data_IF_523231402082
#
_entry.id   IF_523231402082
#
_cell.length_a   1.000
_cell.length_b   1.000
_cell.length_c   1.000
_cell.angle_alpha   90.00
_cell.angle_beta   90.00
_cell.angle_gamma   90.00
#
_symmetry.space_group_name_H-M   'P 1'
#
loop_
_entity.id
_entity.type
_entity.pdbx_description
1 polymer ?
#
# COMPACT_ATOMS: atom_id res chain seq x y z
N UNK A 1 -3.56 -22.20 -42.57
CA UNK A 1 -3.78 -20.88 -42.21
C UNK A 1 -2.75 -20.85 -41.25
N UNK A 2 -1.41 -19.66 -41.87
CA UNK A 2 -0.85 -19.70 -40.71
C UNK A 2 -1.32 -18.12 -39.48
N UNK A 3 -0.83 -18.47 -38.49
CA UNK A 3 -0.83 -17.77 -37.02
C UNK A 3 -1.08 -16.34 -36.83
N UNK A 4 -0.71 -15.87 -38.37
CA UNK A 4 -0.16 -14.59 -38.68
C UNK A 4 -1.40 -13.85 -39.44
N UNK A 5 -2.42 -13.95 -39.75
CA UNK A 5 -3.46 -13.92 -40.66
C UNK A 5 -4.28 -14.43 -40.63
N UNK A 6 -5.69 -13.16 -40.55
CA UNK A 6 -6.92 -13.09 -40.28
C UNK A 6 -7.94 -12.99 -41.40
N UNK A 7 -8.28 -14.09 -42.17
CA UNK A 7 -9.50 -14.13 -42.97
C UNK A 7 -11.02 -13.76 -42.78
N UNK A 8 -11.62 -12.66 -43.11
CA UNK A 8 -12.44 -11.76 -42.59
C UNK A 8 -13.66 -11.69 -44.14
N UNK A 9 -14.78 -12.51 -43.99
CA UNK A 9 -15.26 -12.56 -44.82
C UNK A 9 -16.47 -11.54 -44.68
N UNK A 10 -17.08 -10.53 -46.02
CA UNK A 10 -17.62 -9.86 -46.02
C UNK A 10 -19.00 -10.68 -46.82
N UNK A 11 -19.81 -10.64 -46.64
CA UNK A 11 -21.83 -11.70 -47.50
C UNK A 11 -22.33 -10.87 -48.15
N UNK A 12 -22.17 -9.54 -47.73
CA UNK A 12 -22.55 -8.19 -48.34
C UNK A 12 -21.80 -7.61 -49.57
N UNK A 13 -20.55 -7.87 -49.48
CA UNK A 13 -19.89 -7.41 -50.66
C UNK A 13 -19.07 -7.96 -51.73
N UNK A 14 -19.40 -9.98 -51.05
CA UNK A 14 -18.99 -10.96 -51.83
C UNK A 14 -17.25 -10.53 -51.76
N UNK A 15 -16.52 -10.44 -50.83
CA UNK A 15 -15.14 -10.05 -50.36
C UNK A 15 -14.85 -10.81 -49.48
N UNK A 16 -13.27 -11.01 -49.23
CA UNK A 16 -12.84 -11.41 -48.48
C UNK A 16 -11.55 -10.81 -48.17
N UNK A 17 -11.58 -9.74 -47.12
CA UNK A 17 -9.99 -9.56 -46.24
C UNK A 17 -9.08 -9.92 -45.60
N UNK A 18 -8.11 -10.29 -46.19
CA UNK A 18 -6.72 -11.02 -45.55
C UNK A 18 -6.24 -9.88 -44.96
N UNK A 19 -5.96 -9.76 -43.19
CA UNK A 19 -5.26 -8.87 -42.75
C UNK A 19 -4.16 -9.91 -42.13
N UNK A 20 -3.11 -9.41 -42.50
CA UNK A 20 -1.50 -9.88 -41.35
C UNK A 20 -1.30 -8.88 -40.73
N UNK A 21 -0.57 -9.09 -39.84
CA UNK A 21 -0.11 -8.97 -38.87
C UNK A 21 1.23 -8.31 -38.99
N UNK A 22 1.52 -6.78 -38.63
CA UNK A 22 2.00 -5.49 -38.46
C UNK A 22 3.73 -6.21 -37.87
N UNK A 23 4.51 -5.57 -37.94
CA UNK A 23 6.06 -5.77 -37.60
C UNK A 23 5.84 -5.72 -35.63
N UNK A 24 5.07 -3.81 -35.81
CA UNK A 24 4.81 -3.93 -34.52
C UNK A 24 3.87 -5.10 -33.27
N UNK A 25 2.60 -5.81 -34.40
CA UNK A 25 2.11 -6.68 -33.97
C UNK A 25 2.55 -7.70 -33.24
N UNK A 26 3.53 -8.45 -34.54
CA UNK A 26 4.85 -9.39 -34.17
C UNK A 26 5.66 -9.38 -33.00
N UNK A 27 6.06 -7.83 -32.86
CA UNK A 27 6.79 -7.94 -31.95
C UNK A 27 5.94 -8.22 -30.16
N UNK A 28 4.71 -7.79 -30.60
CA UNK A 28 3.82 -7.25 -29.26
C UNK A 28 3.57 -9.42 -28.80
N UNK A 29 2.93 -9.85 -29.81
CA UNK A 29 2.70 -11.52 -29.87
C UNK A 29 3.97 -11.67 -29.16
N UNK A 30 4.94 -12.19 -29.54
CA UNK A 30 6.07 -12.41 -29.25
C UNK A 30 6.83 -12.41 -28.06
N UNK A 31 6.80 -11.10 -27.54
CA UNK A 31 6.75 -10.05 -26.34
C UNK A 31 6.43 -10.89 -25.18
N UNK A 32 4.52 -11.43 -25.49
CA UNK A 32 4.01 -12.04 -24.70
C UNK A 32 3.95 -13.31 -24.34
N UNK A 33 4.27 -13.85 -25.39
CA UNK A 33 4.50 -15.39 -25.31
C UNK A 33 5.33 -15.92 -24.40
N UNK A 34 7.14 -15.22 -24.57
CA UNK A 34 8.07 -15.17 -23.91
C UNK A 34 7.70 -14.65 -22.60
N UNK A 35 6.97 -13.88 -22.04
CA UNK A 35 6.55 -13.50 -20.61
C UNK A 35 5.86 -14.18 -20.24
N UNK A 36 4.84 -14.94 -21.28
CA UNK A 36 4.02 -16.29 -20.49
C UNK A 36 5.01 -17.57 -20.11
N UNK A 37 6.09 -17.68 -20.87
CA UNK A 37 7.12 -18.74 -20.73
C UNK A 37 7.79 -18.57 -19.92
N UNK A 38 7.94 -17.28 -18.83
CA UNK A 38 8.69 -16.88 -18.34
C UNK A 38 10.05 -16.62 -18.87
N UNK A 39 10.33 -16.27 -19.43
CA UNK A 39 11.29 -15.76 -20.63
C UNK A 39 11.23 -14.45 -20.38
N UNK A 40 11.57 -14.00 -19.18
CA UNK A 40 11.08 -12.43 -18.59
C UNK A 40 12.43 -11.36 -19.37
N UNK A 41 13.50 -12.34 -19.54
CA UNK A 41 15.56 -11.63 -20.39
C UNK A 41 15.00 -11.30 -21.69
N UNK A 42 14.27 -12.55 -22.49
CA UNK A 42 13.95 -12.43 -23.92
C UNK A 42 12.71 -11.75 -23.88
N UNK A 43 11.99 -10.85 -23.40
CA UNK A 43 11.30 -10.59 -23.46
C UNK A 43 11.04 -9.33 -23.41
N UNK A 44 12.13 -8.71 -22.26
CA UNK A 44 12.12 -7.30 -22.19
C UNK A 44 12.81 -6.41 -23.07
N UNK A 45 13.47 -6.77 -24.01
CA UNK A 45 13.88 -5.88 -25.10
C UNK A 45 13.20 -6.07 -26.43
N UNK A 46 11.96 -6.87 -26.17
CA UNK A 46 10.68 -6.54 -27.27
C UNK A 46 9.49 -5.63 -26.76
N UNK A 47 9.41 -5.58 -25.08
CA UNK A 47 8.69 -4.93 -24.74
C UNK A 47 8.89 -3.22 -24.80
N UNK A 48 10.18 -3.33 -24.23
CA UNK A 48 10.94 -1.90 -24.83
C UNK A 48 10.97 -1.43 -26.05
N UNK A 49 11.05 -2.36 -27.04
CA UNK A 49 10.64 -1.76 -28.33
C UNK A 49 9.01 -1.97 -28.83
N UNK A 50 8.25 -1.98 -28.31
CA UNK A 50 6.81 -1.75 -28.34
C UNK A 50 6.65 -0.49 -27.55
N UNK A 51 7.45 -0.01 -26.08
CA UNK A 51 7.01 1.23 -25.50
C UNK A 51 7.40 2.26 -26.44
N UNK A 52 9.02 1.98 -27.11
CA UNK A 52 9.27 3.19 -27.86
C UNK A 52 8.32 3.33 -29.37
N UNK A 53 7.49 2.36 -29.64
CA UNK A 53 6.58 3.34 -30.61
C UNK A 53 5.10 3.29 -30.16
N UNK A 54 4.43 2.94 -28.96
CA UNK A 54 3.80 3.15 -28.30
C UNK A 54 4.21 3.20 -26.59
N UNK A 55 4.16 4.23 -25.99
CA UNK A 55 4.64 4.67 -24.78
C UNK A 55 3.47 4.28 -24.28
N UNK A 56 2.02 4.66 -24.09
CA UNK A 56 0.82 4.30 -23.86
C UNK A 56 0.57 2.78 -23.42
N UNK A 57 1.38 1.92 -23.77
CA UNK A 57 1.00 0.45 -24.04
C UNK A 57 1.15 -0.22 -22.23
N UNK A 58 -0.76 -0.37 -22.02
CA UNK A 58 -0.48 -0.79 -20.68
C UNK A 58 0.29 -2.30 -20.76
N UNK A 59 -0.10 -3.03 -21.57
CA UNK A 59 0.43 -4.39 -21.87
C UNK A 59 1.90 -4.48 -21.90
N UNK A 60 2.20 -3.61 -22.39
CA UNK A 60 3.92 -3.93 -22.60
C UNK A 60 4.96 -3.32 -21.00
N UNK A 61 3.85 -2.38 -20.25
CA UNK A 61 4.88 -1.73 -19.23
C UNK A 61 4.53 -3.06 -18.70
N UNK A 62 3.41 -3.52 -18.34
CA UNK A 62 2.91 -4.86 -17.57
C UNK A 62 3.71 -5.76 -17.46
N UNK A 63 4.17 -6.08 -19.18
CA UNK A 63 5.21 -7.17 -19.25
C UNK A 63 6.68 -6.56 -19.03
N UNK A 64 7.13 -5.42 -18.53
CA UNK A 64 8.54 -4.48 -18.33
C UNK A 64 8.46 -4.69 -16.82
N UNK A 65 6.99 -4.60 -16.29
CA UNK A 65 7.16 -4.75 -14.59
C UNK A 65 7.50 -6.00 -14.26
N UNK A 66 6.95 -7.09 -14.80
CA UNK A 66 7.40 -8.24 -14.64
C UNK A 66 9.22 -8.64 -14.87
N UNK A 67 9.40 -8.22 -16.09
CA UNK A 67 10.99 -8.50 -16.82
C UNK A 67 11.90 -7.91 -15.12
N UNK A 68 11.60 -6.86 -15.22
CA UNK A 68 12.47 -6.15 -13.73
C UNK A 68 12.34 -6.70 -12.73
N UNK A 69 11.26 -6.92 -12.15
CA UNK A 69 10.97 -8.09 -10.87
C UNK A 69 11.41 -9.24 -11.17
N UNK A 70 11.82 -9.86 -12.22
CA UNK A 70 12.60 -10.59 -12.34
C UNK A 70 14.20 -10.83 -12.26
N UNK A 71 14.32 -9.79 -12.61
CA UNK A 71 16.08 -9.17 -12.28
C UNK A 71 15.79 -8.91 -10.92
N UNK A 72 15.35 -8.80 -10.10
CA UNK A 72 15.38 -8.42 -9.03
C UNK A 72 15.63 -6.37 -8.59
N UNK A 73 15.49 -5.61 -9.87
CA UNK A 73 15.14 -4.41 -9.45
C UNK A 73 13.98 -3.92 -10.20
N UNK A 74 13.46 -4.06 -7.81
CA UNK A 74 11.73 -3.84 -7.49
C UNK A 74 11.48 -2.30 -7.35
N UNK A 75 12.59 -1.52 -7.79
CA UNK A 75 12.21 0.09 -8.20
C UNK A 75 11.55 0.27 -9.26
N UNK A 76 11.98 0.30 -10.38
CA UNK A 76 11.86 0.11 -11.47
C UNK A 76 10.71 -0.38 -12.07
N UNK A 77 10.63 -1.97 -11.28
CA UNK A 77 9.50 -2.93 -11.80
C UNK A 77 8.19 -2.38 -11.13
N UNK A 78 8.55 -1.75 -9.88
CA UNK A 78 7.18 -0.92 -9.20
C UNK A 78 6.70 0.54 -10.00
N UNK A 79 7.73 1.27 -10.59
CA UNK A 79 7.34 2.34 -11.45
C UNK A 79 6.68 1.55 -12.56
N UNK A 80 6.90 0.95 -13.81
CA UNK A 80 6.53 0.12 -14.29
C UNK A 80 5.25 -0.62 -14.44
N UNK A 81 5.07 -1.08 -13.53
CA UNK A 81 3.42 -1.86 -12.77
C UNK A 81 2.65 -0.78 -12.36
N UNK A 82 2.60 0.78 -11.81
CA UNK A 82 2.17 1.25 -11.00
C UNK A 82 1.67 2.19 -12.46
N UNK A 83 2.46 2.31 -13.71
CA UNK A 83 1.64 2.70 -14.98
C UNK A 83 0.71 1.67 -16.25
N UNK A 84 1.47 0.46 -15.88
CA UNK A 84 0.67 -0.53 -16.28
C UNK A 84 -0.72 -1.03 -15.50
N UNK A 85 -1.16 -0.62 -14.53
CA UNK A 85 -1.87 -0.85 -13.28
C UNK A 85 -1.94 -2.44 -12.88
N UNK A 86 -0.42 -2.96 -13.07
CA UNK A 86 -0.26 -4.10 -12.72
C UNK A 86 -0.39 -4.60 -11.10
N UNK A 87 -1.22 -4.20 -10.35
CA UNK A 87 -1.39 -4.21 -9.15
C UNK A 87 -0.70 -5.47 -8.12
N UNK A 88 -0.53 -6.62 -8.86
CA UNK A 88 -0.19 -7.77 -8.33
C UNK A 88 1.24 -7.54 -8.30
N UNK A 89 2.10 -7.29 -9.55
CA UNK A 89 3.66 -7.02 -9.34
C UNK A 89 4.06 -6.12 -8.90
N UNK A 90 2.99 -4.78 -8.64
CA UNK A 90 3.19 -3.61 -7.76
C UNK A 90 3.17 -4.05 -6.09
N UNK A 91 2.23 -4.56 -5.57
CA UNK A 91 2.42 -4.94 -4.68
C UNK A 91 4.02 -6.10 -4.07
N UNK A 92 4.06 -6.99 -5.02
CA UNK A 92 5.18 -7.49 -4.67
C UNK A 92 6.02 -7.17 -4.68
N UNK A 93 6.21 -5.75 -5.46
CA UNK A 93 7.95 -5.18 -5.55
C UNK A 93 7.62 -4.41 -4.49
N UNK A 94 6.41 -3.90 -3.72
CA UNK A 94 6.59 -2.88 -3.05
C UNK A 94 7.00 -3.74 -1.86
N UNK A 95 6.41 -4.97 -1.58
CA UNK A 95 6.92 -5.56 -0.34
C UNK A 95 8.61 -6.03 -0.37
N UNK A 96 8.89 -6.42 -1.47
CA UNK A 96 10.40 -6.65 -1.62
C UNK A 96 11.18 -5.88 -1.31
N UNK A 97 10.89 -4.41 -1.74
CA UNK A 97 11.55 -3.09 -1.30
C UNK A 97 11.83 -3.34 0.20
N UNK A 98 10.48 -3.41 0.66
CA UNK A 98 10.22 -2.70 2.30
C UNK A 98 10.93 -3.97 2.84
N UNK A 99 11.07 -5.38 2.69
CA UNK A 99 11.75 -6.43 3.09
C UNK A 99 13.90 -6.11 3.26
N UNK A 100 13.75 -5.55 2.00
CA UNK A 100 15.37 -5.68 1.87
C UNK A 100 15.64 -4.06 2.67
N UNK A 101 14.99 -3.54 2.89
CA UNK A 101 14.93 -2.48 3.70
C UNK A 101 15.33 -2.93 4.99
N UNK A 102 14.43 -3.52 6.04
CA UNK A 102 14.33 -3.55 7.04
C UNK A 102 15.22 -4.83 7.37
N UNK A 103 15.60 -5.88 6.37
CA UNK A 103 16.55 -6.63 6.17
C UNK A 103 18.15 -5.84 6.35
N UNK A 104 18.45 -4.97 5.46
CA UNK A 104 19.96 -4.06 5.71
C UNK A 104 19.99 -3.17 6.72
N UNK A 105 18.58 -2.74 7.61
CA UNK A 105 18.73 -2.04 8.45
C UNK A 105 17.98 -2.71 9.91
N UNK A 106 18.40 -3.83 9.91
CA UNK A 106 17.36 -5.05 10.83
C UNK A 106 18.35 -4.29 12.68
N UNK A 107 19.83 -4.27 12.52
CA UNK A 107 20.24 -4.42 13.83
C UNK A 107 20.10 -2.69 14.30
N UNK A 108 20.10 -1.96 13.18
CA UNK A 108 19.90 -0.03 13.81
C UNK A 108 18.63 -0.15 13.99
N UNK A 109 17.26 -0.93 13.70
CA UNK A 109 16.19 -0.39 13.96
C UNK A 109 15.92 -1.11 15.47
N UNK A 110 16.15 -2.63 15.46
CA UNK A 110 16.27 -3.27 16.70
C UNK A 110 17.05 -2.75 18.13
N UNK A 111 18.27 -2.14 17.44
CA UNK A 111 19.20 -0.85 18.52
C UNK A 111 18.07 0.03 18.80
N UNK A 112 17.71 0.90 17.69
CA UNK A 112 16.87 2.37 18.23
C UNK A 112 15.83 1.92 18.99
N UNK A 113 14.82 0.59 18.65
CA UNK A 113 13.80 0.33 19.67
C UNK A 113 14.09 -0.30 21.01
N UNK A 114 14.98 -0.68 21.09
CA UNK A 114 15.42 -1.26 22.51
C UNK A 114 15.96 0.34 23.47
N UNK A 115 16.74 0.67 22.69
CA UNK A 115 17.16 1.99 23.13
C UNK A 115 16.01 2.97 23.52
N UNK A 116 15.39 2.81 22.86
CA UNK A 116 13.36 3.79 23.24
C UNK A 116 12.89 3.43 24.05
N UNK A 117 12.55 1.66 24.11
CA UNK A 117 12.32 1.10 25.51
C UNK A 117 13.16 1.41 26.54
N UNK A 118 14.23 1.32 26.77
CA UNK A 118 15.08 1.46 27.77
C UNK A 118 14.96 2.75 28.62
N UNK A 119 15.41 4.10 27.56
CA UNK A 119 14.59 5.54 28.08
C UNK A 119 13.64 5.21 28.54
N UNK A 120 12.57 4.55 27.93
CA UNK A 120 11.25 4.89 28.40
C UNK A 120 11.18 3.80 29.89
N UNK A 121 11.55 3.17 30.11
CA UNK A 121 11.87 2.41 31.42
C UNK A 121 12.55 3.35 32.38
N UNK A 122 13.56 3.89 32.01
CA UNK A 122 14.59 4.62 33.27
C UNK A 122 13.57 5.93 33.17
N UNK A 123 13.04 6.31 32.44
CA UNK A 123 12.62 7.81 32.65
C UNK A 123 11.01 7.38 33.44
N UNK A 124 10.46 6.26 33.13
CA UNK A 124 9.17 6.12 34.91
C UNK A 124 10.04 5.63 35.82
N UNK A 125 11.15 5.24 35.97
CA UNK A 125 11.48 4.82 37.07
C UNK A 125 12.08 6.16 37.68
N UNK A 126 12.44 6.43 37.47
CA UNK A 126 13.32 7.95 38.17
C UNK A 126 11.94 9.27 38.10
N UNK A 127 11.32 8.78 37.61
CA UNK A 127 10.14 9.77 37.89
C UNK A 127 9.33 9.37 38.65
N UNK A 128 8.87 8.42 39.11
CA UNK A 128 8.65 6.88 39.92
C UNK A 128 8.85 7.64 41.27
N UNK A 129 10.60 7.66 41.28
CA UNK A 129 11.39 8.08 42.53
C UNK A 129 11.10 9.50 43.24
N UNK A 130 11.17 10.37 41.51
CA UNK A 130 11.25 11.82 42.70
C UNK A 130 9.80 12.45 42.83
N UNK A 131 8.78 11.37 42.76
CA UNK A 131 7.45 11.94 43.00
C UNK A 131 7.08 13.05 41.33
N UNK A 132 7.99 12.83 40.26
CA UNK A 132 7.62 13.73 39.17
C UNK A 132 5.70 13.68 38.85
N UNK A 133 5.53 14.90 38.45
CA UNK A 133 4.00 14.15 38.07
C UNK A 133 4.52 14.38 36.50
N UNK A 134 4.54 13.56 35.36
CA UNK A 134 5.25 13.37 34.14
C UNK A 134 4.33 13.94 32.75
N UNK A 135 2.98 14.03 33.62
CA UNK A 135 2.36 14.69 32.64
C UNK A 135 1.60 15.47 33.38
N UNK A 136 1.66 16.49 34.02
CA UNK A 136 1.21 17.44 34.45
C UNK A 136 -0.30 18.40 34.18
N UNK A 137 -0.86 17.81 32.78
CA UNK A 137 -2.13 17.95 32.11
C UNK A 137 -2.88 16.97 32.55
N UNK A 138 -3.65 16.94 33.75
CA UNK A 138 -4.62 15.74 33.86
C UNK A 138 -5.22 15.33 32.85
N UNK A 139 -5.83 15.57 31.99
CA UNK A 139 -6.78 15.16 31.07
C UNK A 139 -5.79 14.52 30.20
N UNK A 140 -4.41 14.44 30.22
CA UNK A 140 -3.43 13.73 28.98
C UNK A 140 -3.28 12.25 29.85
N UNK A 141 -3.13 12.74 31.19
CA UNK A 141 -2.82 11.73 32.14
C UNK A 141 -3.74 10.73 31.94
N UNK A 142 -5.19 11.13 31.87
CA UNK A 142 -6.00 10.68 31.69
C UNK A 142 -6.32 9.13 30.80
N UNK A 143 -5.78 9.96 30.01
CA UNK A 143 -5.87 9.32 28.84
C UNK A 143 -4.87 7.67 28.54
N UNK A 144 -3.43 8.06 29.40
CA UNK A 144 -2.72 6.85 29.99
C UNK A 144 -2.82 5.97 30.71
N UNK A 145 -3.58 6.70 31.59
CA UNK A 145 -4.34 6.17 32.62
C UNK A 145 -5.50 4.65 32.31
N UNK A 146 -6.10 5.25 30.68
CA UNK A 146 -7.26 4.72 30.78
C UNK A 146 -6.48 3.30 30.15
N UNK A 147 -5.52 3.18 29.78
CA UNK A 147 -4.76 1.70 29.15
C UNK A 147 -4.98 0.73 30.07
N UNK A 148 -3.82 1.38 31.58
CA UNK A 148 -3.36 0.51 32.37
C UNK A 148 -5.17 0.42 33.69
N UNK A 149 -5.57 1.57 33.58
CA UNK A 149 -6.79 1.25 35.02
C UNK A 149 -8.14 2.03 33.88
N UNK A 150 -8.51 0.93 33.18
CA UNK A 150 -9.68 1.86 32.40
C UNK A 150 -11.00 1.68 32.84
N UNK A 151 -11.38 1.12 33.80
CA UNK A 151 -12.64 1.69 34.69
C UNK A 151 -12.91 2.78 35.38
N UNK A 152 -11.33 2.86 36.16
CA UNK A 152 -11.47 4.21 36.84
C UNK A 152 -11.22 5.28 36.10
N UNK A 153 -10.79 4.92 34.90
CA UNK A 153 -10.56 6.10 33.95
C UNK A 153 -11.89 7.00 33.25
N UNK A 154 -12.98 5.27 32.71
CA UNK A 154 -14.00 5.71 32.26
C UNK A 154 -14.68 6.42 32.95
N UNK A 155 -14.88 5.73 34.39
CA UNK A 155 -15.76 6.85 36.13
C UNK A 155 -15.36 8.25 36.00
N UNK A 156 -14.04 8.53 36.09
CA UNK A 156 -13.50 9.71 35.79
C UNK A 156 -13.91 10.52 34.37
N UNK A 157 -13.93 10.11 33.50
CA UNK A 157 -14.36 10.59 32.28
C UNK A 157 -15.99 11.19 32.50
N UNK A 158 -16.80 9.76 32.74
CA UNK A 158 -18.33 10.10 33.13
C UNK A 158 -18.95 10.75 34.01
N UNK A 159 -17.93 11.22 35.05
CA UNK A 159 -18.97 11.54 36.57
C UNK A 159 -17.59 12.99 36.36
N UNK A 160 -16.77 13.04 36.64
CA UNK A 160 -15.79 13.64 37.05
C UNK A 160 -15.29 15.33 35.70
N UNK A 161 -15.95 14.59 34.62
CA UNK A 161 -15.96 15.67 33.38
C UNK A 161 -14.87 15.81 33.28
N UNK A 162 -13.58 14.76 33.28
CA UNK A 162 -12.07 14.85 32.67
C UNK A 162 -12.17 15.08 30.85
N UNK A 163 -13.40 14.04 30.75
CA UNK A 163 -13.14 14.39 29.03
C UNK A 163 -12.49 15.77 28.19
N UNK A 164 -12.02 14.98 27.23
CA UNK A 164 -11.14 16.32 26.31
C UNK A 164 -11.90 15.98 24.71
N UNK A 165 -12.45 16.99 24.35
CA UNK A 165 -12.30 17.04 22.96
C UNK A 165 -11.68 16.76 22.04
N UNK A 166 -10.56 17.91 22.49
CA UNK A 166 -9.17 18.12 21.72
C UNK A 166 -8.44 16.83 22.00
N UNK A 167 -8.46 16.18 22.97
CA UNK A 167 -8.05 14.93 22.95
C UNK A 167 -8.70 13.97 21.67
N UNK A 168 -9.93 13.54 22.38
CA UNK A 168 -10.46 12.53 21.23
C UNK A 168 -10.36 12.97 19.96
N UNK A 169 -10.13 14.17 19.62
CA UNK A 169 -10.38 14.19 17.87
C UNK A 169 -8.47 14.30 17.76
N UNK A 170 -7.18 14.81 18.33
CA UNK A 170 -6.55 13.91 18.09
C UNK A 170 -6.09 12.81 18.22
N UNK A 171 -6.63 11.92 18.96
CA UNK A 171 -6.54 10.44 18.66
C UNK A 171 -7.10 10.10 18.06
N UNK A 172 -8.39 10.39 17.19
CA UNK A 172 -8.93 9.62 16.18
C UNK A 172 -8.24 10.10 14.53
N UNK A 173 -7.67 11.23 14.74
CA UNK A 173 -6.41 11.84 13.53
C UNK A 173 -5.21 11.03 13.68
N UNK A 174 -4.90 10.45 14.67
CA UNK A 174 -3.62 9.60 14.86
C UNK A 174 -3.80 8.25 14.24
N UNK A 175 -5.26 7.82 15.33
CA UNK A 175 -6.03 6.56 14.38
C UNK A 175 -5.89 6.74 12.63
N UNK A 176 -6.36 7.31 12.37
CA UNK A 176 -6.71 8.09 10.76
C UNK A 176 -5.45 7.89 10.38
N UNK A 177 -4.22 8.80 10.65
CA UNK A 177 -3.17 8.20 10.30
C UNK A 177 -2.64 6.65 10.11
N UNK A 178 -3.00 6.23 11.17
CA UNK A 178 -1.92 4.84 11.20
C UNK A 178 -2.91 4.16 10.28
N UNK A 179 -4.22 3.84 9.87
CA UNK A 179 -5.11 3.43 9.16
C UNK A 179 -4.45 3.30 7.78
N UNK A 180 -4.37 5.15 7.56
CA UNK A 180 -3.93 5.35 5.87
C UNK A 180 -2.22 4.73 5.75
N UNK A 181 -1.65 4.68 6.82
CA UNK A 181 0.20 3.96 6.74
C UNK A 181 -0.22 2.49 6.90
N UNK A 182 -1.04 1.70 7.24
CA UNK A 182 -1.15 0.51 7.45
C UNK A 182 -1.61 0.08 6.25
N UNK A 183 -2.41 0.74 5.34
CA UNK A 183 -3.04 0.39 4.01
C UNK A 183 -2.13 1.00 2.97
N UNK A 184 -1.25 1.65 3.19
CA UNK A 184 -0.31 1.96 1.69
C UNK A 184 0.97 0.85 2.25
N UNK A 185 0.83 0.63 3.09
CA UNK A 185 2.24 -1.23 3.84
C UNK A 185 1.45 -2.55 3.32
N UNK A 186 0.47 -2.67 3.44
CA UNK A 186 -0.68 -3.36 3.14
C UNK A 186 -0.08 -4.13 1.67
N UNK A 187 0.15 -5.24 2.05
CA UNK A 187 0.01 -6.27 0.35
C UNK A 187 -1.30 -6.29 -0.11
N UNK A 188 -1.44 -6.32 -1.59
CA UNK A 188 -2.79 -6.28 -2.04
C UNK A 188 -3.17 -7.83 -1.82
N UNK A 189 -2.27 -8.67 -1.32
CA UNK A 189 -3.17 -9.97 -0.73
C UNK A 189 -4.18 -9.94 0.60
N UNK A 190 -4.03 -8.85 1.29
CA UNK A 190 -4.62 -8.44 2.78
C UNK A 190 -5.43 -7.74 2.47
N UNK A 191 -5.41 -6.47 1.70
CA UNK A 191 -6.74 -5.91 1.52
C UNK A 191 -7.06 -5.72 -0.23
N UNK A 192 -8.24 -5.29 -0.33
CA UNK A 192 -8.82 -4.85 -1.91
C UNK A 192 -8.41 -3.61 -2.00
N UNK A 193 -7.03 -3.17 -1.48
CA UNK A 193 -7.40 -1.57 -1.63
C UNK A 193 -5.58 -1.64 -2.65
N UNK A 194 -6.41 -1.04 -3.43
CA UNK A 194 -5.04 -0.43 -5.14
C UNK A 194 -4.73 0.58 -4.44
N UNK A 195 -3.27 1.03 -4.38
CA UNK A 195 -2.75 2.47 -3.98
C UNK A 195 -2.75 3.56 -5.53
N UNK A 196 -3.49 2.67 -6.38
CA UNK A 196 -3.93 3.35 -7.52
C UNK A 196 -5.68 4.21 -7.44
N UNK A 197 -6.09 2.94 -7.01
CA UNK A 197 -7.35 3.52 -6.61
C UNK A 197 -7.81 4.29 -5.65
N UNK A 198 -7.18 3.81 -4.49
CA UNK A 198 -7.96 4.64 -3.00
C UNK A 198 -7.58 6.04 -2.93
N UNK A 199 -8.10 6.31 -2.26
CA UNK A 199 -7.97 8.17 -2.15
C UNK A 199 -8.24 8.08 -0.57
N UNK A 200 -7.12 8.89 -0.30
CA UNK A 200 -7.56 9.22 1.62
C UNK A 200 -8.27 9.51 2.08
N UNK A 201 -9.23 10.57 1.18
CA UNK A 201 -10.65 11.02 1.60
C UNK A 201 -11.50 9.85 1.43
N UNK A 202 -11.58 8.61 1.08
CA UNK A 202 -12.02 7.56 1.35
C UNK A 202 -12.16 7.04 2.55
N UNK A 203 -11.10 6.90 2.86
CA UNK A 203 -10.27 6.31 4.60
C UNK A 203 -10.86 7.36 5.30
N UNK A 204 -10.55 8.44 5.18
CA UNK A 204 -11.78 9.54 5.70
C UNK A 204 -12.83 9.69 6.31
N UNK A 205 -13.57 9.33 4.98
CA UNK A 205 -14.97 8.90 5.07
C UNK A 205 -15.28 7.66 6.28
N UNK A 206 -14.66 6.40 5.87
CA UNK A 206 -14.56 5.21 6.54
C UNK A 206 -13.99 5.80 8.02
N UNK A 207 -13.44 6.23 8.25
CA UNK A 207 -12.53 6.19 9.84
C UNK A 207 -13.83 7.35 10.62
N UNK A 208 -14.24 8.28 9.80
CA UNK A 208 -15.24 9.63 10.67
C UNK A 208 -16.99 8.63 10.44
N UNK A 209 -17.22 7.50 9.39
CA UNK A 209 -18.23 6.85 9.53
C UNK A 209 -18.05 5.52 11.01
N UNK A 210 -16.65 5.25 10.73
CA UNK A 210 -17.11 4.16 12.42
C UNK A 210 -16.97 5.30 13.59
N UNK A 211 -16.49 5.96 13.74
CA UNK A 211 -16.18 7.11 14.75
C UNK A 211 -17.85 7.59 15.09
N UNK A 212 -19.04 8.17 14.39
CA UNK A 212 -19.93 8.62 14.22
C UNK A 212 -20.91 7.13 14.85
N UNK A 213 -20.72 6.23 14.32
CA UNK A 213 -21.01 4.68 14.38
C UNK A 213 -21.44 4.25 15.71
N UNK A 214 -19.97 4.44 16.22
CA UNK A 214 -19.77 4.42 17.94
C UNK A 214 -20.23 5.44 18.72
N UNK A 215 -20.02 6.66 18.24
CA UNK A 215 -20.78 7.37 19.32
C UNK A 215 -22.34 7.46 19.49
N UNK A 216 -22.93 6.93 18.36
CA UNK A 216 -24.39 7.32 18.01
C UNK A 216 -24.81 5.54 18.91
N UNK A 217 -23.81 4.77 18.85
CA UNK A 217 -24.94 3.12 19.44
C UNK A 217 -23.86 3.47 20.75
N UNK A 218 -23.20 3.87 21.34
CA UNK A 218 -23.43 4.73 22.75
C UNK A 218 -23.83 5.81 23.40
N UNK A 219 -24.95 6.14 22.61
CA UNK A 219 -25.56 7.56 23.10
C UNK A 219 -26.47 7.11 23.50
N UNK A 220 -27.45 5.81 22.63
CA UNK A 220 -28.59 5.44 23.02
C UNK A 220 -28.75 3.96 23.99
#
# INVERSE_FOLDING_TARGET
YGRDKLAVADSQNNSVTVFSLTDYGRTLMSAQSKTLSADYKGSKSEWESVIREDSSNQLAMRGLAKAYFAEGDYKTAREYAKAGYDFVTYSQALGKTGSEFINKNFVWIFLLAVAVIGAAVIFTVEASKKKIVLIRNAKVRLMFNTVTHPFDSFNSIKYKNMGSLVIAAALTVLFYITAVISEMLSDFRFTSFSPLTSSAALQLVKTAGLVILFSVANWA
#
